data_IF_217948901392
#
_entry.id   IF_217948901392
#
_cell.length_a   1.000
_cell.length_b   1.000
_cell.length_c   1.000
_cell.angle_alpha   90.00
_cell.angle_beta   90.00
_cell.angle_gamma   90.00
#
_symmetry.space_group_name_H-M   'P 1'
#
loop_
_entity.id
_entity.type
_entity.pdbx_description
1 polymer ?
#
# COMPACT_ATOMS: atom_id res chain seq x y z
N UNK A 1 -5.65 -18.30 -1.06
CA UNK A 1 -6.02 -18.09 -2.38
C UNK A 1 -5.44 -16.74 -2.05
N UNK A 2 -3.55 -15.90 -2.84
CA UNK A 2 -3.49 -14.29 -2.75
C UNK A 2 -4.08 -14.21 -3.88
N UNK A 3 -4.69 -12.42 -3.25
CA UNK A 3 -5.54 -11.66 -4.30
C UNK A 3 -4.80 -11.60 -5.47
N UNK A 4 -5.39 -11.65 -7.01
CA UNK A 4 -4.25 -11.61 -8.17
C UNK A 4 -3.91 -10.10 -7.97
N UNK A 5 -2.60 -9.90 -7.40
CA UNK A 5 -1.65 -8.94 -8.22
C UNK A 5 -1.39 -8.91 -9.67
N UNK A 6 -2.34 -9.06 -10.40
CA UNK A 6 -2.76 -9.02 -11.66
C UNK A 6 -2.49 -7.78 -11.83
N UNK A 7 -1.56 -6.66 -12.17
CA UNK A 7 -1.07 -6.34 -13.43
C UNK A 7 0.16 -5.69 -13.23
N UNK A 8 1.01 -6.33 -12.94
CA UNK A 8 2.27 -5.98 -13.19
C UNK A 8 2.80 -6.14 -14.71
N UNK A 9 2.52 -4.90 -15.65
CA UNK A 9 2.15 -5.37 -16.79
C UNK A 9 3.22 -3.49 -17.17
N UNK A 10 4.04 -3.43 -15.90
CA UNK A 10 5.47 -2.45 -15.92
C UNK A 10 6.31 -3.62 -15.48
N UNK A 11 6.04 -4.66 -15.29
CA UNK A 11 7.53 -5.34 -15.17
C UNK A 11 8.93 -5.25 -15.92
N UNK A 12 8.75 -4.85 -17.30
CA UNK A 12 10.10 -4.37 -18.09
C UNK A 12 10.36 -2.76 -18.09
N UNK A 13 9.62 -2.03 -17.43
CA UNK A 13 9.64 -0.55 -16.85
C UNK A 13 10.44 -0.29 -15.43
N UNK A 14 10.08 -1.56 -14.64
CA UNK A 14 10.08 -1.60 -12.83
C UNK A 14 12.03 -2.25 -13.45
N UNK A 15 12.37 -3.29 -14.36
CA UNK A 15 13.49 -3.66 -14.25
C UNK A 15 14.72 -2.66 -14.97
N UNK A 16 14.36 -1.21 -15.33
CA UNK A 16 14.70 -0.37 -15.90
C UNK A 16 15.61 1.13 -15.02
N UNK A 17 14.53 0.81 -13.83
CA UNK A 17 14.63 1.72 -12.78
C UNK A 17 15.57 1.08 -12.06
N UNK A 18 16.64 1.86 -11.13
CA UNK A 18 17.10 2.01 -10.26
C UNK A 18 16.58 1.09 -8.97
N UNK A 19 17.48 -0.06 -8.37
CA UNK A 19 16.57 -0.49 -7.23
C UNK A 19 15.95 -0.02 -6.00
N UNK A 20 16.34 1.59 -5.59
CA UNK A 20 15.68 2.41 -4.87
C UNK A 20 14.25 2.41 -5.33
N UNK A 21 14.33 2.90 -6.65
CA UNK A 21 12.74 3.04 -7.13
C UNK A 21 12.04 2.07 -7.44
N UNK A 22 12.47 0.49 -7.76
CA UNK A 22 11.77 -0.51 -7.72
C UNK A 22 11.29 -0.90 -6.82
N UNK A 23 12.08 -0.47 -5.25
CA UNK A 23 11.75 -0.61 -4.17
C UNK A 23 10.53 0.08 -3.42
N UNK A 24 10.38 0.70 -4.19
CA UNK A 24 9.48 2.23 -3.74
C UNK A 24 8.23 2.03 -4.55
N UNK A 25 8.23 1.49 -5.79
CA UNK A 25 7.00 0.58 -6.44
C UNK A 25 6.21 -0.36 -5.97
N UNK A 26 7.31 -1.40 -5.63
CA UNK A 26 6.84 -2.78 -5.29
C UNK A 26 6.15 -2.33 -4.08
N UNK A 27 6.77 -1.44 -2.68
CA UNK A 27 6.39 -1.18 -1.91
C UNK A 27 5.00 -0.69 -1.50
N UNK A 28 5.03 0.42 -2.46
CA UNK A 28 3.78 0.91 -2.50
C UNK A 28 2.60 0.33 -3.11
N UNK A 29 2.08 -0.70 -4.18
CA UNK A 29 1.52 -1.25 -4.78
C UNK A 29 1.00 -2.64 -3.96
N UNK A 30 2.45 -3.21 -3.14
CA UNK A 30 2.37 -4.44 -1.90
C UNK A 30 1.28 -3.24 -0.68
N UNK A 31 1.30 -2.42 -0.35
CA UNK A 31 0.49 -1.70 0.86
C UNK A 31 -0.81 -1.55 0.59
N UNK A 32 -0.69 -1.14 -0.75
CA UNK A 32 -2.14 -0.55 -1.52
C UNK A 32 -3.39 -2.35 -1.46
N UNK A 33 -2.72 -3.11 -2.10
CA UNK A 33 -3.04 -4.90 -1.90
C UNK A 33 -3.47 -4.97 -0.83
N UNK A 34 -2.86 -5.21 0.60
CA UNK A 34 -3.29 -5.20 1.63
C UNK A 34 -3.58 -3.86 2.13
N UNK A 35 -3.78 -3.23 1.91
CA UNK A 35 -5.01 -2.13 2.75
C UNK A 35 -6.64 -2.38 2.28
N UNK A 36 -6.51 -2.62 0.74
CA UNK A 36 -7.74 -2.69 0.02
C UNK A 36 -7.98 -4.32 0.23
N UNK A 37 -7.11 -5.58 0.73
CA UNK A 37 -7.78 -6.44 1.44
C UNK A 37 -8.66 -6.53 2.64
N UNK A 38 -8.28 -5.74 3.52
CA UNK A 38 -8.58 -5.35 4.80
C UNK A 38 -9.75 -4.06 4.97
N UNK A 39 -10.31 -3.67 4.12
CA UNK A 39 -11.04 -2.79 3.61
C UNK A 39 -11.01 -1.66 4.07
N UNK A 40 -9.49 -1.17 3.87
CA UNK A 40 -8.75 0.21 4.46
C UNK A 40 -8.52 0.46 6.01
N UNK A 41 -9.07 -0.64 6.70
CA UNK A 41 -8.85 -0.75 8.24
C UNK A 41 -7.28 -0.97 8.55
N UNK A 42 -6.72 0.41 8.53
CA UNK A 42 -5.05 0.00 8.87
C UNK A 42 -4.80 -0.23 10.09
N UNK A 43 -5.22 -0.38 11.39
CA UNK A 43 -4.95 -1.48 12.29
C UNK A 43 -5.02 -2.41 12.03
N UNK A 44 -5.83 -3.47 11.18
CA UNK A 44 -5.37 -4.88 10.75
C UNK A 44 -4.52 -5.02 9.96
N UNK A 45 -4.07 -3.62 8.83
CA UNK A 45 -3.45 -4.21 8.14
C UNK A 45 -2.25 -3.90 8.22
N UNK A 46 -1.58 -2.61 9.67
CA UNK A 46 -0.18 -2.23 10.35
C UNK A 46 -0.48 -3.67 10.98
N UNK A 47 -1.07 -4.47 11.71
CA UNK A 47 -1.13 -5.81 12.58
C UNK A 47 -0.33 -7.11 11.57
N UNK A 48 -0.71 -6.94 10.27
CA UNK A 48 -0.93 -7.95 9.24
C UNK A 48 0.37 -7.75 8.68
N UNK A 49 1.23 -6.54 8.54
CA UNK A 49 2.49 -6.29 7.93
C UNK A 49 3.38 -6.01 8.96
N UNK A 50 3.22 -6.42 10.10
CA UNK A 50 4.03 -6.31 10.84
C UNK A 50 4.62 -4.85 11.62
N UNK A 51 4.15 -3.65 11.35
CA UNK A 51 4.19 -2.12 11.37
C UNK A 51 3.26 -1.90 12.24
N UNK A 52 3.57 -0.66 13.21
CA UNK A 52 2.95 0.09 14.39
C UNK A 52 1.79 0.82 13.31
N UNK A 53 0.98 0.82 13.28
CA UNK A 53 -0.31 1.78 12.60
C UNK A 53 0.29 3.02 12.14
N UNK A 54 0.61 4.47 13.37
CA UNK A 54 1.04 5.25 13.03
C UNK A 54 2.40 5.45 11.89
N UNK A 55 3.21 4.20 11.89
CA UNK A 55 4.33 4.21 11.18
C UNK A 55 4.02 4.08 9.17
N UNK A 56 2.81 2.62 9.46
CA UNK A 56 1.84 1.92 8.18
C UNK A 56 1.48 3.58 8.15
N UNK A 57 1.02 4.52 8.62
CA UNK A 57 -0.16 5.92 8.39
C UNK A 57 0.69 7.09 7.40
N UNK A 58 1.79 6.70 7.99
CA UNK A 58 3.09 8.16 7.54
C UNK A 58 3.75 7.60 6.45
N UNK A 59 3.82 6.16 6.20
CA UNK A 59 4.24 5.42 4.88
C UNK A 59 3.24 5.04 3.88
N UNK A 60 2.28 5.02 3.97
CA UNK A 60 1.26 5.20 2.90
C UNK A 60 0.93 6.55 2.37
N UNK A 61 0.94 7.58 3.58
CA UNK A 61 1.20 9.30 2.75
C UNK A 61 2.33 9.58 2.15
N UNK A 62 3.79 8.52 2.66
CA UNK A 62 5.35 9.43 1.94
C UNK A 62 4.99 8.47 0.37
N UNK A 63 4.46 7.63 0.59
CA UNK A 63 4.07 6.90 -0.82
C UNK A 63 2.83 7.58 -1.69
N UNK A 64 2.28 8.51 -1.26
CA UNK A 64 1.20 8.89 -1.88
C UNK A 64 -0.14 8.33 -2.23
N UNK A 65 -0.39 7.45 -1.15
CA UNK A 65 -1.56 6.41 -1.20
C UNK A 65 -2.65 6.66 -0.07
N UNK A 66 -3.64 7.63 -0.43
CA UNK A 66 -4.84 7.83 -0.12
C UNK A 66 -5.35 6.62 0.39
N UNK A 67 -5.58 6.56 2.11
CA UNK A 67 -6.43 5.47 2.49
C UNK A 67 -8.37 6.09 2.77
N UNK A 68 -9.16 5.08 2.91
CA UNK A 68 -10.16 5.77 2.39
C UNK A 68 -10.29 5.96 4.48
N UNK A 69 -9.95 5.61 5.19
CA UNK A 69 -10.17 5.88 6.85
C UNK A 69 -10.06 7.68 6.85
N UNK A 70 -9.53 7.74 6.22
CA UNK A 70 -9.93 9.21 6.30
C UNK A 70 -11.49 10.47 5.55
N UNK A 71 -11.75 9.62 4.56
CA UNK A 71 -12.85 10.05 4.00
C UNK A 71 -13.89 9.76 4.33
N UNK A 72 -14.16 8.17 5.70
CA UNK A 72 -14.98 7.96 6.22
C UNK A 72 -16.20 9.44 7.40
N UNK A 73 -14.71 10.02 7.86
CA UNK A 73 -14.65 11.20 8.83
C UNK A 73 -15.23 12.44 8.39
N UNK A 74 -15.96 12.60 7.19
CA UNK A 74 -16.06 13.88 6.39
C UNK A 74 -17.92 13.77 5.72
N UNK A 75 -18.66 12.43 6.18
CA UNK A 75 -20.17 12.17 6.05
C UNK A 75 -20.65 11.51 6.69
N UNK A 76 -20.02 12.17 8.37
CA UNK A 76 -21.29 11.91 9.67
C UNK A 76 -21.65 13.04 9.93
#
# INVERSE_FOLDING_TARGET
IAPAVARLDKGGEIMSLALREAREVFEREYLIAQVNRFGGNISRTAAFVGMERSALHRKLKSLGVSTPERSQKLVS
#
